data_IF_746127265024
#
_entry.id   IF_746127265024
#
_cell.length_a   1.000
_cell.length_b   1.000
_cell.length_c   1.000
_cell.angle_alpha   90.00
_cell.angle_beta   90.00
_cell.angle_gamma   90.00
#
_symmetry.space_group_name_H-M   'P 1'
#
loop_
_entity.id
_entity.type
_entity.pdbx_description
1 polymer ?
#
# COMPACT_ATOMS: atom_id res chain seq x y z
N UNK A 1 -18.81 8.76 -22.09
CA UNK A 1 -18.81 7.69 -20.79
C UNK A 1 -20.27 7.26 -21.29
N UNK A 2 -21.24 8.42 -21.49
CA UNK A 2 -22.80 7.78 -21.17
C UNK A 2 -23.52 7.08 -22.45
N UNK A 3 -22.87 6.84 -23.48
CA UNK A 3 -22.83 6.14 -24.69
C UNK A 3 -22.11 5.32 -24.74
N UNK A 4 -21.02 4.86 -24.22
CA UNK A 4 -20.44 3.61 -23.66
C UNK A 4 -21.01 2.88 -22.78
N UNK A 5 -21.61 3.25 -21.51
CA UNK A 5 -22.20 2.79 -20.59
C UNK A 5 -23.35 2.39 -20.46
N UNK A 6 -24.47 3.14 -22.11
CA UNK A 6 -25.54 2.66 -22.18
C UNK A 6 -25.46 1.57 -23.23
N UNK A 7 -24.38 1.03 -23.95
CA UNK A 7 -24.28 0.32 -24.92
C UNK A 7 -23.75 -1.15 -24.58
N UNK A 8 -22.57 -0.84 -23.49
CA UNK A 8 -21.62 -1.89 -22.92
C UNK A 8 -21.53 -1.54 -21.29
N UNK A 9 -23.20 -1.84 -20.95
CA UNK A 9 -23.12 -1.32 -19.06
C UNK A 9 -21.81 -1.93 -18.10
N UNK A 10 -21.22 -3.05 -18.64
CA UNK A 10 -20.05 -3.67 -17.84
C UNK A 10 -18.67 -3.08 -18.00
N UNK A 11 -18.62 -2.10 -19.28
CA UNK A 11 -17.04 -1.93 -19.20
C UNK A 11 -17.02 -0.73 -18.54
N UNK A 12 -15.81 -0.67 -17.88
CA UNK A 12 -14.98 0.59 -16.96
C UNK A 12 -13.86 1.65 -17.80
N UNK A 13 -14.42 2.88 -17.21
CA UNK A 13 -14.07 4.44 -18.20
C UNK A 13 -12.81 4.83 -16.73
N UNK A 14 -11.86 4.46 -17.39
CA UNK A 14 -10.64 4.99 -16.75
C UNK A 14 -10.05 6.16 -17.38
N UNK A 15 -10.17 7.52 -16.42
CA UNK A 15 -9.56 8.58 -16.58
C UNK A 15 -8.07 8.83 -16.25
N UNK A 16 -7.30 9.08 -16.93
CA UNK A 16 -5.75 9.49 -16.84
C UNK A 16 -5.40 10.84 -16.75
N UNK A 17 -5.59 11.76 -16.09
CA UNK A 17 -5.77 13.28 -15.89
C UNK A 17 -4.81 13.65 -14.59
N UNK A 18 -4.49 14.51 -14.92
CA UNK A 18 -3.74 15.65 -13.72
C UNK A 18 -3.71 16.65 -13.12
N UNK A 19 -5.20 17.01 -13.56
CA UNK A 19 -5.43 18.84 -13.17
C UNK A 19 -6.25 18.36 -11.70
N UNK A 20 -6.26 19.57 -11.22
CA UNK A 20 -7.58 19.70 -9.88
C UNK A 20 -8.86 19.72 -10.18
N UNK A 21 -9.53 19.43 -11.55
CA UNK A 21 -10.41 19.23 -12.43
C UNK A 21 -11.57 18.02 -11.16
N UNK A 22 -12.76 18.91 -10.67
CA UNK A 22 -13.29 17.90 -10.10
C UNK A 22 -15.05 16.77 -10.46
N UNK A 23 -14.64 16.04 -9.64
CA UNK A 23 -16.07 15.23 -10.27
C UNK A 23 -15.80 14.51 -11.64
N UNK A 24 -14.44 14.83 -11.90
CA UNK A 24 -14.56 13.40 -13.05
C UNK A 24 -15.14 12.54 -12.97
N UNK A 25 -14.77 11.08 -11.40
CA UNK A 25 -15.73 10.14 -11.54
C UNK A 25 -17.27 10.17 -10.76
N UNK A 26 -17.71 11.41 -10.63
CA UNK A 26 -19.02 11.39 -10.47
C UNK A 26 -20.31 11.55 -11.37
N UNK A 27 -21.41 11.27 -11.29
CA UNK A 27 -22.44 10.87 -12.13
C UNK A 27 -22.75 12.25 -13.02
N UNK A 28 -22.82 12.36 -14.03
CA UNK A 28 -23.17 13.03 -15.01
C UNK A 28 -24.38 14.12 -14.65
N UNK A 29 -25.53 13.33 -14.21
CA UNK A 29 -26.73 14.30 -13.46
C UNK A 29 -26.22 15.23 -11.99
N UNK A 30 -25.10 14.69 -11.61
CA UNK A 30 -24.24 15.66 -10.38
C UNK A 30 -23.25 16.37 -10.85
N UNK A 31 -23.18 16.52 -12.24
CA UNK A 31 -22.11 17.62 -12.67
C UNK A 31 -20.99 16.93 -12.98
N UNK A 32 -20.65 15.59 -12.74
CA UNK A 32 -19.59 14.89 -13.05
C UNK A 32 -19.38 14.71 -14.63
N UNK A 33 -18.22 13.64 -14.90
CA UNK A 33 -17.74 13.42 -16.11
C UNK A 33 -18.36 11.58 -16.16
N UNK A 34 -18.32 11.09 -15.27
CA UNK A 34 -18.93 9.48 -15.67
C UNK A 34 -17.72 8.61 -15.74
N UNK A 35 -16.68 9.06 -15.50
CA UNK A 35 -15.61 7.87 -15.58
C UNK A 35 -15.50 7.13 -14.28
N UNK A 36 -15.42 6.06 -14.17
CA UNK A 36 -15.50 5.04 -13.16
C UNK A 36 -14.52 5.13 -12.60
N UNK A 37 -13.61 5.29 -13.29
CA UNK A 37 -11.90 5.48 -12.43
C UNK A 37 -11.04 6.49 -12.11
N UNK A 38 -10.89 7.63 -11.62
CA UNK A 38 -9.47 8.45 -12.09
C UNK A 38 -8.72 8.11 -11.68
N UNK A 39 -6.64 7.88 -12.54
CA UNK A 39 -5.57 7.83 -11.86
C UNK A 39 -4.74 9.06 -10.60
N UNK A 40 -4.77 8.43 -9.73
CA UNK A 40 -4.43 9.13 -8.19
C UNK A 40 -2.38 9.44 -8.49
N UNK A 41 -2.41 10.49 -9.65
CA UNK A 41 -0.86 10.68 -9.81
C UNK A 41 -0.49 11.67 -8.97
N UNK A 42 -1.21 12.29 -8.10
CA UNK A 42 -0.35 12.93 -6.64
C UNK A 42 0.13 12.00 -5.64
N UNK A 43 -0.70 10.79 -5.26
CA UNK A 43 -0.22 9.92 -4.27
C UNK A 43 0.78 8.99 -5.40
N UNK A 44 0.91 8.85 -6.25
CA UNK A 44 1.98 8.34 -6.88
C UNK A 44 2.94 9.15 -6.93
N UNK A 45 3.23 10.57 -7.08
CA UNK A 45 4.33 11.60 -6.94
C UNK A 45 4.90 11.54 -5.94
N UNK A 46 3.66 11.36 -4.42
CA UNK A 46 4.22 11.67 -3.56
C UNK A 46 5.26 10.48 -2.85
N UNK A 47 4.30 8.99 -3.24
CA UNK A 47 4.89 7.77 -2.54
C UNK A 47 5.99 7.63 -3.18
N UNK A 48 6.55 7.92 -4.56
CA UNK A 48 7.97 7.88 -5.61
C UNK A 48 8.62 8.83 -4.92
N UNK A 49 8.54 10.12 -4.64
CA UNK A 49 9.33 10.89 -4.22
C UNK A 49 9.83 10.20 -2.36
N UNK A 50 8.76 9.83 -1.89
CA UNK A 50 9.31 9.09 -0.39
C UNK A 50 10.39 7.75 -0.30
N UNK A 51 10.04 6.75 -1.21
CA UNK A 51 10.28 5.90 -1.36
C UNK A 51 11.55 5.91 -2.00
N UNK A 52 12.00 7.26 -2.54
CA UNK A 52 13.35 7.20 -3.18
C UNK A 52 14.48 7.62 -2.57
N UNK A 53 13.73 8.26 -1.09
CA UNK A 53 15.07 8.84 -0.54
C UNK A 53 15.47 8.03 0.72
N UNK A 54 16.89 8.53 1.08
CA UNK A 54 17.39 7.88 1.63
C UNK A 54 16.64 8.10 2.67
N UNK A 55 16.61 6.57 3.86
CA UNK A 55 15.65 6.13 4.94
C UNK A 55 16.11 7.43 6.39
N UNK A 56 17.20 7.92 6.25
CA UNK A 56 17.69 9.21 6.73
C UNK A 56 16.78 10.37 6.80
N UNK A 57 16.07 10.83 5.69
CA UNK A 57 15.72 12.08 5.14
C UNK A 57 14.19 11.56 4.88
N UNK A 58 13.52 10.57 5.67
CA UNK A 58 12.19 10.27 5.21
C UNK A 58 11.46 10.70 6.58
N UNK A 59 11.90 11.01 7.77
CA UNK A 59 11.50 11.53 9.62
C UNK A 59 10.81 13.21 8.26
N UNK A 60 11.39 13.85 7.86
CA UNK A 60 11.34 15.22 7.51
C UNK A 60 10.33 15.45 5.96
N UNK A 61 9.93 14.39 5.42
CA UNK A 61 9.06 14.02 4.26
C UNK A 61 7.93 13.13 4.30
N UNK A 62 6.99 13.09 5.98
CA UNK A 62 6.64 11.81 6.41
C UNK A 62 5.11 12.31 5.77
N UNK A 63 4.75 13.93 5.12
CA UNK A 63 3.81 14.54 4.89
C UNK A 63 3.40 13.57 3.92
N UNK A 64 4.06 13.27 2.65
CA UNK A 64 4.01 12.19 1.68
C UNK A 64 3.46 11.26 1.68
N UNK A 65 3.62 10.45 3.00
CA UNK A 65 2.73 9.39 3.19
C UNK A 65 1.00 9.68 3.58
N UNK A 66 1.43 10.64 4.10
CA UNK A 66 -0.24 11.14 4.86
C UNK A 66 -1.21 11.91 3.64
N UNK A 67 -0.63 12.81 3.09
CA UNK A 67 -1.24 13.78 2.03
C UNK A 67 -2.49 13.49 1.59
N UNK A 68 -2.41 12.20 0.67
CA UNK A 68 -2.87 12.01 -0.68
C UNK A 68 -4.33 11.47 0.39
N UNK A 69 -4.49 11.09 1.45
CA UNK A 69 -5.56 10.79 2.12
C UNK A 69 -6.51 12.14 2.82
N UNK A 70 -6.04 13.16 2.27
CA UNK A 70 -7.05 14.07 3.01
C UNK A 70 -8.06 14.51 1.36
N UNK A 71 -7.59 13.48 0.40
CA UNK A 71 -8.37 13.68 -0.98
C UNK A 71 -9.28 12.36 -1.59
N UNK A 72 -8.68 10.98 -0.56
CA UNK A 72 -8.36 9.80 -1.20
C UNK A 72 -10.13 9.33 -1.26
N UNK A 73 -11.26 10.00 -0.97
CA UNK A 73 -12.76 9.84 -0.96
C UNK A 73 -13.27 10.65 -2.08
N UNK A 74 -12.21 11.75 -2.46
CA UNK A 74 -13.18 12.70 -3.11
C UNK A 74 -13.31 12.51 -4.67
N UNK A 75 -12.58 11.20 -5.49
CA UNK A 75 -13.38 10.34 -6.58
C UNK A 75 -12.57 8.78 -6.03
N UNK A 76 -13.37 8.14 -7.50
CA UNK A 76 -13.14 6.58 -7.72
C UNK A 76 -11.40 6.55 -8.13
N UNK A 77 -10.15 6.72 -7.05
CA UNK A 77 -9.19 6.51 -7.48
C UNK A 77 -8.70 5.35 -7.65
N UNK A 78 -7.46 5.20 -8.72
CA UNK A 78 -6.69 3.99 -9.79
C UNK A 78 -5.28 4.62 -8.71
N UNK A 79 -4.40 3.86 -7.99
CA UNK A 79 -3.05 3.65 -7.66
C UNK A 79 -2.28 3.85 -8.58
N UNK A 80 -2.01 4.71 -9.49
CA UNK A 80 -0.88 4.16 -10.87
C UNK A 80 0.58 3.77 -10.33
N UNK A 81 1.06 2.63 -10.98
CA UNK A 81 2.61 2.31 -10.98
C UNK A 81 2.78 2.21 -12.35
N UNK A 82 2.87 2.97 -13.23
CA UNK A 82 2.03 2.54 -15.15
C UNK A 82 3.72 1.86 -15.61
N UNK A 83 3.57 2.47 -16.64
CA UNK A 83 4.51 2.64 -17.65
C UNK A 83 5.41 3.80 -17.64
N UNK A 84 4.84 4.99 -17.26
CA UNK A 84 5.64 6.06 -17.14
C UNK A 84 6.79 6.38 -16.18
N UNK A 85 6.51 5.26 -15.03
CA UNK A 85 7.41 5.41 -14.01
C UNK A 85 8.37 4.28 -13.99
N UNK A 86 8.38 3.67 -15.13
CA UNK A 86 9.18 2.69 -15.39
C UNK A 86 10.51 2.70 -16.63
N UNK A 87 9.98 4.33 -17.46
CA UNK A 87 10.51 4.00 -18.88
C UNK A 87 11.28 4.86 -18.66
N UNK A 88 12.43 4.59 -19.91
CA UNK A 88 13.65 4.97 -19.99
C UNK A 88 14.31 6.59 -19.39
N UNK A 89 15.05 6.84 -18.40
CA UNK A 89 15.73 7.78 -17.98
C UNK A 89 14.53 8.07 -16.34
N UNK A 90 13.67 6.93 -15.75
CA UNK A 90 13.08 6.65 -14.68
C UNK A 90 13.92 5.72 -13.92
N UNK A 91 14.34 4.87 -14.23
CA UNK A 91 14.84 3.78 -13.24
C UNK A 91 13.50 2.82 -13.38
N UNK A 92 14.19 1.32 -12.90
CA UNK A 92 12.51 0.88 -12.26
C UNK A 92 12.48 0.93 -10.63
N UNK A 93 11.42 0.58 -10.67
CA UNK A 93 10.51 0.17 -9.00
C UNK A 93 11.87 0.25 -8.41
N UNK A 94 12.20 -1.09 -8.39
CA UNK A 94 13.42 -1.64 -7.67
C UNK A 94 14.54 -0.79 -7.46
N UNK A 95 15.30 -0.27 -9.27
CA UNK A 95 16.15 0.47 -8.80
C UNK A 95 16.24 1.56 -8.15
N UNK A 96 15.42 2.49 -8.11
CA UNK A 96 15.25 3.57 -7.11
C UNK A 96 15.10 3.52 -5.79
N UNK A 97 14.65 1.90 -5.28
CA UNK A 97 14.80 2.08 -4.14
C UNK A 97 16.51 2.06 -3.26
N UNK A 98 16.48 2.66 -2.37
CA UNK A 98 17.96 3.36 -1.44
C UNK A 98 18.57 2.15 -1.07
N UNK A 99 19.84 2.14 -0.72
CA UNK A 99 20.62 1.01 -0.29
C UNK A 99 21.43 -0.02 -1.18
N UNK A 100 21.24 -1.06 0.04
CA UNK A 100 22.07 -2.38 -0.71
C UNK A 100 20.58 -2.81 -1.21
N UNK A 101 21.26 -4.41 -2.39
CA UNK A 101 19.95 -5.17 -3.02
C UNK A 101 19.28 -5.60 -2.10
N UNK A 102 19.49 -5.82 -0.48
CA UNK A 102 18.66 -6.35 0.46
C UNK A 102 17.45 -5.33 0.84
N UNK A 103 18.31 -4.17 0.71
CA UNK A 103 17.33 -2.74 1.57
C UNK A 103 16.35 -2.61 0.45
N UNK A 104 16.45 -2.57 -1.00
CA UNK A 104 15.74 -2.40 -2.07
C UNK A 104 14.98 -3.46 -2.17
N UNK A 105 14.81 -4.48 -2.02
CA UNK A 105 14.06 -5.43 -2.35
C UNK A 105 12.51 -5.45 -0.66
N UNK A 106 13.23 -4.85 0.39
CA UNK A 106 12.73 -4.89 1.22
C UNK A 106 11.76 -3.56 1.44
N UNK A 107 12.17 -2.15 0.54
CA UNK A 107 11.89 -1.35 0.44
C UNK A 107 10.63 -1.41 -0.59
N UNK A 108 10.81 -2.05 -1.88
CA UNK A 108 9.89 -2.86 -2.79
C UNK A 108 8.15 -3.27 -1.95
N UNK A 109 8.97 -4.60 -1.60
CA UNK A 109 7.79 -5.27 -0.40
C UNK A 109 6.89 -4.38 0.30
N UNK A 110 7.69 -3.01 1.41
CA UNK A 110 6.85 -2.35 1.93
C UNK A 110 6.05 -1.63 1.38
N UNK A 111 6.86 -1.04 0.14
CA UNK A 111 6.08 0.19 -0.61
C UNK A 111 4.84 -0.79 -1.25
N UNK A 112 4.37 -1.76 -1.83
CA UNK A 112 3.51 -2.12 -2.82
C UNK A 112 3.13 -3.04 -1.30
N UNK A 113 2.94 -3.39 -0.40
CA UNK A 113 2.15 -4.15 0.68
C UNK A 113 1.47 -2.32 0.99
N UNK A 114 2.23 -1.25 1.56
CA UNK A 114 1.49 0.04 1.96
C UNK A 114 0.20 0.24 0.94
N UNK A 115 0.61 0.46 -0.40
CA UNK A 115 -0.39 0.50 -1.47
C UNK A 115 -1.60 -0.43 -1.34
N UNK A 116 -1.21 -1.38 -1.19
CA UNK A 116 -2.09 -2.57 -1.45
C UNK A 116 -3.25 -1.88 -0.28
N UNK A 117 -2.85 -1.53 0.92
CA UNK A 117 -3.90 -1.32 2.24
C UNK A 117 -4.18 0.21 1.86
N UNK A 118 -3.59 1.36 0.90
CA UNK A 118 -3.88 2.59 1.03
C UNK A 118 -5.71 2.23 0.34
N UNK A 119 -6.35 3.11 0.49
CA UNK A 119 -7.53 3.41 -0.41
C UNK A 119 -7.44 3.68 -1.79
N UNK A 120 -8.46 3.01 -2.69
CA UNK A 120 -8.22 3.16 -4.19
C UNK A 120 -7.85 1.52 -4.44
N UNK A 121 -7.82 1.91 -6.05
CA UNK A 121 -7.52 0.69 -6.52
C UNK A 121 -6.30 0.56 -7.33
N UNK A 122 -5.81 -0.67 -7.33
CA UNK A 122 -4.05 -1.12 -8.05
C UNK A 122 -4.21 -1.11 -9.11
N UNK A 123 -2.57 -0.57 -9.53
CA UNK A 123 -2.95 -0.66 -11.13
C UNK A 123 -1.04 -0.48 -10.95
N UNK A 124 -0.12 -1.98 -11.53
CA UNK A 124 0.95 -2.03 -11.36
C UNK A 124 1.16 -2.70 -13.03
N UNK A 125 2.55 -2.18 -13.60
CA UNK A 125 2.86 -2.19 -14.21
C UNK A 125 3.70 -3.29 -14.72
N UNK A 126 3.65 -4.69 -15.78
CA UNK A 126 4.27 -5.49 -16.33
C UNK A 126 5.98 -5.92 -16.02
N UNK A 127 6.00 -7.07 -15.16
CA UNK A 127 7.97 -6.52 -14.66
C UNK A 127 7.93 -6.80 -13.57
N UNK A 128 6.95 -5.40 -12.95
CA UNK A 128 7.11 -5.32 -11.42
C UNK A 128 7.39 -6.26 -10.34
N UNK A 129 6.07 -7.08 -10.94
CA UNK A 129 6.14 -8.50 -10.41
C UNK A 129 7.60 -9.66 -9.79
N UNK A 130 8.13 -9.21 -11.25
CA UNK A 130 9.48 -9.73 -11.08
C UNK A 130 11.05 -9.08 -10.70
N UNK A 131 10.69 -7.64 -10.23
CA UNK A 131 11.86 -6.27 -9.81
C UNK A 131 12.54 -6.54 -11.08
N UNK A 132 11.84 -6.15 -12.18
CA UNK A 132 13.00 -5.83 -13.49
C UNK A 132 14.04 -4.90 -12.78
N UNK A 133 15.35 -5.27 -13.89
CA UNK A 133 16.46 -4.20 -13.36
C UNK A 133 16.85 -3.61 -14.56
N UNK A 134 16.07 -3.28 -15.62
CA UNK A 134 16.64 -2.95 -17.10
C UNK A 134 14.87 -1.91 -17.00
N UNK A 135 14.96 -0.99 -17.32
CA UNK A 135 13.81 0.24 -17.32
C UNK A 135 12.66 -0.32 -18.77
N UNK A 136 11.88 -0.06 -18.89
CA UNK A 136 10.78 -0.25 -19.57
C UNK A 136 10.97 -0.17 -21.41
N UNK A 137 11.57 -0.52 -22.23
CA UNK A 137 11.19 -0.72 -23.90
C UNK A 137 10.49 -1.41 -24.22
N UNK A 138 9.40 -0.76 -25.04
CA UNK A 138 8.57 -1.73 -26.25
C UNK A 138 9.53 -2.58 -26.81
N UNK A 139 10.66 -2.08 -27.27
CA UNK A 139 11.21 -3.20 -28.08
C UNK A 139 12.10 -4.42 -27.57
N UNK A 140 11.66 -4.71 -25.86
CA UNK A 140 12.29 -5.80 -25.45
C UNK A 140 11.37 -6.47 -24.40
N UNK A 141 11.53 -7.69 -24.49
CA UNK A 141 10.16 -8.51 -23.73
C UNK A 141 10.59 -8.55 -22.57
N UNK A 142 9.70 -8.80 -21.35
CA UNK A 142 10.23 -8.95 -20.05
C UNK A 142 10.85 -9.97 -19.45
N UNK A 143 12.02 -9.50 -19.06
CA UNK A 143 13.10 -10.23 -18.80
C UNK A 143 12.80 -11.91 -17.34
N UNK A 144 12.43 -12.33 -17.81
CA UNK A 144 11.98 -13.48 -17.54
C UNK A 144 12.81 -14.69 -16.84
N UNK A 145 14.22 -14.27 -17.18
CA UNK A 145 15.06 -15.21 -16.71
C UNK A 145 15.83 -14.59 -15.27
N UNK A 146 15.14 -13.24 -14.99
CA UNK A 146 15.71 -12.82 -13.71
C UNK A 146 14.91 -13.79 -12.68
N UNK A 147 14.11 -14.54 -12.92
CA UNK A 147 12.91 -15.16 -11.49
C UNK A 147 14.46 -16.73 -11.58
N UNK A 148 15.32 -16.90 -12.68
CA UNK A 148 16.45 -18.15 -11.80
C UNK A 148 17.01 -17.55 -10.49
N UNK A 149 17.30 -15.79 -10.41
CA UNK A 149 17.71 -15.22 -8.84
C UNK A 149 16.53 -15.74 -7.90
N UNK A 150 16.71 -15.88 -6.55
CA UNK A 150 16.58 -16.30 -5.66
C UNK A 150 15.91 -14.79 -4.94
N UNK A 151 16.07 -13.76 -4.94
CA UNK A 151 15.23 -12.86 -4.69
C UNK A 151 14.10 -12.11 -5.44
N UNK A 152 14.51 -12.66 -6.84
CA UNK A 152 13.56 -12.07 -8.17
C UNK A 152 12.41 -13.21 -7.50
N UNK A 153 12.24 -14.37 -7.81
CA UNK A 153 12.06 -15.57 -7.50
C UNK A 153 10.87 -15.10 -6.17
N UNK A 154 11.32 -14.65 -4.82
CA UNK A 154 10.74 -14.73 -4.07
C UNK A 154 10.10 -13.12 -4.01
N UNK A 155 10.18 -12.27 -4.33
CA UNK A 155 9.93 -10.86 -5.03
C UNK A 155 8.20 -11.39 -5.44
N UNK A 156 8.51 -12.19 -6.43
CA UNK A 156 6.81 -13.10 -7.76
C UNK A 156 6.32 -13.75 -6.70
N UNK A 157 6.94 -14.14 -5.87
CA UNK A 157 6.21 -15.07 -5.10
C UNK A 157 5.47 -14.23 -3.95
N UNK A 158 5.72 -13.10 -2.97
CA UNK A 158 5.81 -11.96 -2.13
C UNK A 158 4.29 -11.63 -3.31
N UNK A 159 4.24 -11.52 -4.18
CA UNK A 159 3.28 -10.46 -5.08
C UNK A 159 2.27 -11.51 -5.17
N UNK A 160 2.20 -12.41 -5.68
CA UNK A 160 1.85 -13.57 -5.59
C UNK A 160 0.69 -14.05 -4.62
N UNK A 161 1.19 -13.71 -3.35
CA UNK A 161 0.94 -13.74 -2.04
C UNK A 161 -0.18 -13.02 -1.41
N UNK A 162 0.11 -11.70 -1.85
CA UNK A 162 -0.46 -10.60 -1.28
C UNK A 162 -1.23 -10.36 -2.61
N UNK A 163 -1.05 -10.66 -3.77
CA UNK A 163 -2.66 -10.31 -4.61
C UNK A 163 -3.38 -11.66 -3.94
N UNK A 164 -3.38 -12.71 -3.67
CA UNK A 164 -4.12 -13.83 -2.93
C UNK A 164 -4.91 -13.10 -1.71
N UNK A 165 -3.57 -12.38 -0.88
CA UNK A 165 -4.72 -12.01 0.45
C UNK A 165 -5.53 -10.69 0.13
N UNK A 166 -5.23 -9.92 -0.65
CA UNK A 166 -5.93 -8.77 -1.26
C UNK A 166 -7.29 -9.29 -1.18
N UNK A 167 -7.25 -9.87 -2.17
CA UNK A 167 -8.78 -10.62 -3.03
C UNK A 167 -9.72 -11.61 -2.01
N UNK A 168 -8.90 -12.02 -0.61
CA UNK A 168 -9.42 -12.96 0.13
C UNK A 168 -10.04 -12.10 1.61
N UNK A 169 -9.75 -10.67 1.26
CA UNK A 169 -9.94 -10.30 2.83
C UNK A 169 -10.82 -8.56 2.54
N UNK A 170 -12.02 -8.40 1.90
CA UNK A 170 -12.90 -7.37 1.40
C UNK A 170 -12.41 -6.19 2.28
N UNK A 171 -12.25 -6.03 3.19
CA UNK A 171 -12.04 -4.74 4.21
C UNK A 171 -10.80 -3.75 3.27
N UNK A 172 -10.21 -4.58 2.08
CA UNK A 172 -9.43 -3.50 1.23
C UNK A 172 -9.95 -2.96 0.00
N UNK A 173 -10.75 -3.39 -0.12
CA UNK A 173 -11.55 -2.95 -1.67
C UNK A 173 -13.48 -2.93 -1.57
N UNK A 174 -13.97 -3.28 -0.38
CA UNK A 174 -15.51 -3.29 -0.61
C UNK A 174 -15.91 -1.50 -0.15
N UNK A 175 -15.08 -0.85 0.87
CA UNK A 175 -15.49 0.73 1.17
C UNK A 175 -14.40 1.38 0.32
N UNK A 176 -14.16 1.04 -0.71
CA UNK A 176 -12.70 1.91 -1.59
C UNK A 176 -13.26 3.22 -1.68
N UNK A 177 -13.84 4.05 -1.61
CA UNK A 177 -14.22 4.98 -1.96
C UNK A 177 -15.55 5.81 -1.07
N UNK A 178 -15.18 5.34 0.11
CA UNK A 178 -16.10 6.29 1.64
C UNK A 178 -15.01 5.80 2.71
N UNK A 179 -15.10 7.03 3.43
CA UNK A 179 -14.51 7.13 4.69
C UNK A 179 -15.11 6.47 5.80
N UNK A 180 -15.98 5.58 5.50
CA UNK A 180 -16.19 4.24 6.04
C UNK A 180 -15.60 3.36 6.44
N UNK A 181 -14.73 3.24 5.54
CA UNK A 181 -13.72 2.21 5.19
C UNK A 181 -11.96 2.05 5.43
N UNK A 182 -11.98 3.49 6.23
CA UNK A 182 -10.63 3.92 6.64
C UNK A 182 -10.63 4.39 8.24
N UNK A 183 -10.06 3.84 9.33
CA UNK A 183 -9.60 5.00 9.92
C UNK A 183 -8.30 5.24 10.07
N UNK A 184 -7.61 6.49 10.85
CA UNK A 184 -5.99 6.40 11.30
C UNK A 184 -6.30 5.85 12.64
N UNK A 185 -4.85 5.69 13.04
CA UNK A 185 -4.37 4.80 14.21
C UNK A 185 -3.68 6.03 15.30
N UNK A 186 -2.54 5.71 13.53
CA UNK A 186 -1.57 6.51 14.15
C UNK A 186 -0.89 7.36 13.21
N UNK A 187 -0.53 8.23 12.99
CA UNK A 187 -0.35 8.94 11.58
C UNK A 187 0.84 9.94 11.54
N UNK A 188 0.74 10.17 12.93
CA UNK A 188 2.24 11.40 13.41
C UNK A 188 3.63 10.89 14.00
N UNK A 189 3.78 9.76 13.77
CA UNK A 189 4.85 9.68 14.47
C UNK A 189 6.47 9.73 13.01
N UNK A 190 6.77 10.71 12.37
CA UNK A 190 6.85 11.42 11.34
C UNK A 190 9.16 10.97 12.19
N UNK A 191 9.38 10.87 13.41
CA UNK A 191 10.48 10.62 13.70
C UNK A 191 11.16 8.89 13.33
N UNK A 192 10.27 8.46 13.86
CA UNK A 192 10.32 6.61 13.50
C UNK A 192 9.63 6.35 12.11
N UNK A 193 9.15 7.40 11.16
CA UNK A 193 8.81 7.34 10.03
C UNK A 193 7.67 6.18 9.88
N UNK A 194 6.92 5.77 11.22
CA UNK A 194 5.77 4.90 11.15
C UNK A 194 4.58 5.41 11.00
N UNK A 195 3.81 4.67 10.28
CA UNK A 195 2.19 5.16 10.48
C UNK A 195 0.98 4.01 10.69
N UNK A 196 -0.13 3.92 11.30
CA UNK A 196 -0.69 3.05 11.25
C UNK A 196 -2.21 3.38 11.29
N UNK A 197 -2.87 2.42 10.55
CA UNK A 197 -4.31 2.61 10.16
C UNK A 197 -5.22 1.41 10.01
N UNK A 198 -6.55 1.47 9.91
CA UNK A 198 -7.07 0.40 9.98
C UNK A 198 -8.57 0.68 8.20
N UNK A 199 -8.21 -0.81 7.90
CA UNK A 199 -9.54 -0.88 6.80
C UNK A 199 -10.50 -1.48 7.34
N UNK A 200 -11.76 -0.88 6.85
CA UNK A 200 -12.99 -2.13 7.80
C UNK A 200 -14.09 -2.65 6.27
N UNK A 201 -14.66 -3.50 5.98
CA UNK A 201 -15.34 -3.85 5.25
C UNK A 201 -17.01 -3.49 5.50
N UNK A 202 -18.33 -3.90 4.82
CA UNK A 202 -19.44 -3.85 5.24
C UNK A 202 -19.86 -4.76 6.52
N UNK A 203 -18.90 -5.55 6.76
CA UNK A 203 -19.78 -6.66 8.02
C UNK A 203 -18.88 -5.92 8.94
N UNK A 204 -17.79 -4.82 9.30
CA UNK A 204 -17.48 -4.42 10.16
C UNK A 204 -15.89 -5.14 10.27
N UNK A 205 -15.17 -6.23 9.45
CA UNK A 205 -14.42 -6.81 9.50
C UNK A 205 -13.35 -5.98 9.67
N UNK A 206 -12.09 -5.87 10.23
CA UNK A 206 -11.36 -4.98 10.56
C UNK A 206 -9.67 -5.78 9.74
N UNK A 207 -9.00 -4.73 9.11
CA UNK A 207 -7.56 -5.10 9.17
C UNK A 207 -6.67 -3.83 9.49
N UNK A 208 -5.67 -3.93 10.01
CA UNK A 208 -4.97 -3.30 10.49
C UNK A 208 -3.70 -2.93 10.40
N UNK A 209 -2.43 -2.26 9.18
CA UNK A 209 -1.77 -2.23 8.22
C UNK A 209 -0.64 -1.22 9.51
N UNK A 210 0.07 -1.36 9.84
CA UNK A 210 1.20 -0.64 10.48
C UNK A 210 2.76 -0.96 9.68
N UNK A 211 2.91 0.31 9.51
CA UNK A 211 4.35 0.54 8.38
C UNK A 211 5.25 1.22 9.07
N UNK A 212 6.46 0.60 8.64
CA UNK A 212 7.59 1.23 9.38
C UNK A 212 8.57 1.38 8.03
N UNK A 213 9.29 2.75 7.83
CA UNK A 213 9.96 2.88 6.69
C UNK A 213 11.14 3.33 6.80
N UNK A 214 11.50 2.72 7.79
CA UNK A 214 12.99 3.23 8.85
C UNK A 214 13.80 1.54 8.30
N UNK A 215 15.21 1.42 8.74
CA UNK A 215 15.78 0.03 8.81
C UNK A 215 16.01 0.22 9.67
N UNK A 216 15.35 0.06 10.69
CA UNK A 216 15.58 0.16 12.53
C UNK A 216 14.17 -0.76 12.96
N UNK A 217 14.22 -1.89 13.87
CA UNK A 217 13.24 -2.97 14.26
C UNK A 217 13.00 -2.00 15.62
N UNK A 218 11.45 -1.90 15.70
CA UNK A 218 10.87 -1.38 16.76
C UNK A 218 10.67 -2.79 17.81
N UNK A 219 10.88 -2.78 18.98
CA UNK A 219 10.48 -3.41 19.86
C UNK A 219 9.58 -2.93 21.43
N UNK A 220 8.57 -3.62 21.17
CA UNK A 220 7.43 -3.00 21.87
C UNK A 220 7.04 -1.65 21.64
N UNK A 221 6.35 -1.23 20.18
CA UNK A 221 5.57 -0.50 19.79
C UNK A 221 4.60 -0.63 19.75
N UNK A 222 4.01 -0.01 20.60
CA UNK A 222 2.13 0.68 20.88
C UNK A 222 1.37 0.81 19.75
N UNK A 223 0.29 0.36 19.35
CA UNK A 223 -0.77 1.19 18.91
C UNK A 223 -1.95 0.77 19.36
N UNK A 224 -2.91 1.58 19.36
CA UNK A 224 -3.97 1.79 19.94
C UNK A 224 -5.24 0.74 19.20
N UNK A 225 -6.15 -0.31 19.86
CA UNK A 225 -7.07 -0.77 19.59
C UNK A 225 -8.38 -0.50 19.87
N UNK A 226 -9.51 -0.52 19.38
CA UNK A 226 -11.29 -0.44 19.54
C UNK A 226 -11.57 -1.69 20.28
N UNK A 227 -11.05 -2.83 20.28
CA UNK A 227 -11.39 -4.01 20.56
C UNK A 227 -10.42 -4.64 21.46
N UNK A 228 -11.00 -5.28 22.54
CA UNK A 228 -10.07 -6.02 23.75
C UNK A 228 -10.17 -7.86 23.31
N UNK A 229 -9.83 -7.91 21.79
CA UNK A 229 -9.81 -9.20 21.80
C UNK A 229 -8.19 -9.56 21.19
N UNK A 230 -8.26 -10.87 20.86
CA UNK A 230 -6.88 -11.50 20.32
C UNK A 230 -7.46 -11.01 18.74
N UNK A 231 -5.65 -10.60 18.49
CA UNK A 231 -5.18 -10.02 17.45
C UNK A 231 -4.31 -11.27 16.71
N UNK A 232 -4.32 -11.35 15.24
CA UNK A 232 -3.01 -12.45 14.79
C UNK A 232 -2.57 -11.43 13.72
N UNK A 233 -0.78 -11.50 13.47
CA UNK A 233 -0.40 -11.32 12.30
C UNK A 233 -0.70 -12.01 11.06
N UNK A 234 -1.47 -11.32 10.04
CA UNK A 234 -1.96 -12.05 9.33
C UNK A 234 -0.95 -11.98 7.99
N UNK A 235 -0.29 -11.16 7.89
CA UNK A 235 0.18 -10.65 6.80
C UNK A 235 1.67 -10.02 7.26
N UNK A 236 2.65 -10.20 6.67
CA UNK A 236 4.10 -9.25 6.63
C UNK A 236 4.86 -9.40 5.66
N UNK A 237 5.23 -8.21 5.01
CA UNK A 237 6.12 -7.79 4.13
C UNK A 237 7.51 -8.52 4.08
N UNK A 238 8.06 -8.73 5.29
CA UNK A 238 9.42 -9.20 5.90
C UNK A 238 9.06 -10.59 6.39
N UNK A 239 8.10 -11.20 5.65
CA UNK A 239 8.19 -13.26 5.67
C UNK A 239 9.35 -13.35 5.18
N UNK A 240 10.19 -14.25 5.98
CA UNK A 240 11.60 -15.42 5.21
C UNK A 240 11.06 -15.52 3.80
N UNK A 241 9.74 -16.42 3.53
CA UNK A 241 9.40 -16.88 2.31
C UNK A 241 9.28 -15.38 1.34
N UNK A 242 9.34 -14.70 1.61
CA UNK A 242 9.61 -13.69 0.81
C UNK A 242 10.98 -12.92 1.00
N UNK A 243 12.57 -13.72 1.58
CA UNK A 243 13.33 -12.81 1.18
C UNK A 243 13.84 -12.11 2.50
N UNK A 244 12.71 -12.01 3.61
CA UNK A 244 12.71 -10.82 4.43
C UNK A 244 13.03 -11.40 5.81
N UNK A 245 13.44 -10.90 6.86
CA UNK A 245 14.06 -11.22 8.57
C UNK A 245 13.45 -12.50 9.10
N UNK A 246 12.29 -12.35 8.88
CA UNK A 246 11.09 -13.01 9.28
C UNK A 246 10.64 -13.43 10.79
N UNK A 247 10.78 -12.15 11.28
CA UNK A 247 10.68 -11.25 11.87
C UNK A 247 8.47 -11.11 12.40
N UNK A 248 7.99 -11.59 13.74
CA UNK A 248 6.81 -11.70 13.31
C UNK A 248 6.38 -11.66 14.79
N UNK A 249 5.08 -11.45 14.77
CA UNK A 249 4.25 -11.37 15.95
C UNK A 249 3.64 -12.38 16.47
N UNK A 250 3.42 -13.40 15.72
CA UNK A 250 2.82 -14.44 15.64
C UNK A 250 1.00 -13.98 15.86
N UNK A 251 0.33 -15.39 16.26
CA UNK A 251 -0.92 -15.44 15.74
C UNK A 251 -1.95 -14.74 16.91
N UNK A 252 -1.18 -14.56 18.22
CA UNK A 252 -1.62 -14.42 19.84
C UNK A 252 -1.67 -13.06 20.26
N UNK A 253 -1.53 -12.15 19.68
CA UNK A 253 -1.43 -11.01 20.07
C UNK A 253 -2.17 -10.07 20.90
N UNK A 254 -2.37 -10.64 22.75
CA UNK A 254 -3.31 -9.69 23.39
C UNK A 254 -3.04 -8.08 23.75
N UNK A 255 -4.32 -7.43 23.92
CA UNK A 255 -3.99 -6.22 24.24
C UNK A 255 -3.99 -5.66 25.23
N UNK A 256 -3.34 -4.75 26.18
CA UNK A 256 -2.83 -4.56 27.27
C UNK A 256 -3.83 -3.16 27.72
N UNK A 257 -4.39 -3.07 28.84
CA UNK A 257 -5.04 -2.24 29.33
C UNK A 257 -3.95 -0.42 29.30
N UNK A 258 -4.56 0.19 28.10
CA UNK A 258 -3.30 1.21 28.16
C UNK A 258 -4.33 2.40 27.13
N UNK A 259 -4.31 3.92 27.33
CA UNK A 259 -4.46 4.72 27.20
C UNK A 259 -3.91 5.53 26.07
N UNK A 260 -3.75 4.84 24.60
CA UNK A 260 -3.15 5.44 23.50
C UNK A 260 -4.31 5.35 22.59
N UNK A 261 -3.76 6.81 21.42
CA UNK A 261 -4.10 6.58 19.74
C UNK A 261 -5.81 6.91 20.32
N UNK A 262 -6.09 7.47 21.05
CA UNK A 262 -7.54 7.71 21.55
C UNK A 262 -8.49 6.41 21.97
N UNK A 263 -7.73 4.70 22.14
CA UNK A 263 -8.01 3.98 22.60
C UNK A 263 -7.58 3.77 23.75
N UNK A 264 -8.67 2.85 24.45
CA UNK A 264 -8.20 2.09 26.27
C UNK A 264 -7.50 0.50 26.35
N UNK A 265 -7.03 0.10 25.05
CA UNK A 265 -6.31 -0.61 24.77
C UNK A 265 -5.44 -0.52 23.91
N UNK A 266 -4.04 -1.33 23.85
CA UNK A 266 -2.83 -1.46 22.90
C UNK A 266 -2.22 -2.51 23.07
N UNK A 267 -1.62 -2.68 21.45
CA UNK A 267 -0.87 -3.84 21.04
C UNK A 267 0.50 -3.80 21.46
N UNK A 268 1.75 -4.52 21.52
CA UNK A 268 2.72 -4.33 21.88
C UNK A 268 2.95 -5.45 20.42
N UNK A 269 3.82 -4.46 19.32
CA UNK A 269 4.29 -5.16 18.26
C UNK A 269 6.16 -5.13 18.64
N UNK A 270 6.32 -6.01 17.49
CA UNK A 270 7.86 -5.65 17.05
C UNK A 270 7.41 -5.18 15.35
N UNK A 271 7.98 -4.13 15.03
CA UNK A 271 8.03 -3.85 14.10
C UNK A 271 9.54 -4.12 13.08
N UNK A 272 9.48 -5.36 12.47
CA UNK A 272 10.36 -5.29 11.24
C UNK A 272 10.82 -4.42 10.69
N UNK A 273 11.91 -3.80 10.40
CA UNK A 273 12.72 -2.70 9.47
C UNK A 273 11.99 -3.00 8.19
N UNK A 274 12.21 -1.43 7.55
CA UNK A 274 11.74 -1.53 5.97
C UNK A 274 10.27 -2.94 5.71
N UNK A 275 9.36 -2.82 6.12
CA UNK A 275 8.69 -3.60 6.28
C UNK A 275 6.91 -2.60 6.25
N UNK A 276 5.47 -3.67 5.97
CA UNK A 276 4.60 -3.73 6.56
C UNK A 276 3.95 -4.97 6.80
N UNK A 277 3.23 -5.30 8.27
CA UNK A 277 2.52 -6.14 8.37
C UNK A 277 1.08 -5.48 8.55
N UNK A 278 0.14 -6.16 8.28
CA UNK A 278 -1.11 -6.54 8.40
C UNK A 278 -2.04 -7.62 9.84
N UNK A 279 -2.82 -6.88 10.49
CA UNK A 279 -3.37 -7.63 12.27
C UNK A 279 -4.83 -7.47 11.37
N UNK A 280 -5.42 -8.56 12.21
CA UNK A 280 -6.89 -8.80 12.24
C UNK A 280 -7.40 -9.74 13.39
N UNK A 281 -8.49 -8.92 14.07
CA UNK A 281 -9.00 -9.66 15.09
C UNK A 281 -9.31 -11.29 14.75
N UNK A 282 -8.70 -11.92 16.13
CA UNK A 282 -9.16 -13.55 15.48
C UNK A 282 -10.18 -13.78 17.06
N UNK A 283 -11.47 -13.99 16.71
CA UNK A 283 -12.63 -14.68 17.55
C UNK A 283 -11.86 -15.68 18.57
#
# INVERSE_FOLDING_TARGET
NTAVHLFHPNVLMFAEENTSWSKITHKIEEGGMGFDYKWNRGWMKDMLNYMTLDPQWRPFNHDNLTYSFFYAFSEHFLLPLSHDEVSTGQGTLLSRMPGNQNDKFSDLRAFITYMYAHPGKKLLFMGTESGQVIEWDYRVPVFWNLLEEDKHRKLQHFFRSLNKFYLENRPFYERDTSWKGFDWIHHDDYTNSVIAFKRTDEDDNEIIAVCNFRPIQHHKYFIGVSKNAVYAEVFSSDCAEFGGSGVTNGSEIRPVPMKIHGCNQGLSLTLPPMSVIYLKCVN
#
